data_IF_611658814406
#
_entry.id   IF_611658814406
#
_cell.length_a   1.000
_cell.length_b   1.000
_cell.length_c   1.000
_cell.angle_alpha   90.00
_cell.angle_beta   90.00
_cell.angle_gamma   90.00
#
_symmetry.space_group_name_H-M   'P 1'
#
loop_
_entity.id
_entity.type
_entity.pdbx_description
1 polymer ?
#
# COMPACT_ATOMS: atom_id res chain seq x y z
N UNK A 1 9.14 11.46 4.78
CA UNK A 1 10.61 11.47 4.49
C UNK A 1 10.59 11.41 3.64
N UNK A 2 11.84 11.83 2.52
CA UNK A 2 12.41 11.54 1.39
C UNK A 2 13.47 9.60 1.50
N UNK A 3 13.21 9.32 0.58
CA UNK A 3 13.54 7.94 0.33
C UNK A 3 14.73 8.15 -1.50
N UNK A 4 16.23 7.71 -0.54
CA UNK A 4 17.09 7.22 -1.83
C UNK A 4 17.64 6.37 -1.64
N UNK A 5 16.91 5.04 -1.08
CA UNK A 5 17.36 3.89 -1.15
C UNK A 5 16.40 2.79 -0.65
N UNK A 6 16.11 1.40 -0.93
CA UNK A 6 15.47 0.74 -0.78
C UNK A 6 14.69 0.64 0.31
N UNK A 7 13.58 0.52 0.30
CA UNK A 7 12.21 0.31 1.54
C UNK A 7 11.38 -0.86 1.23
N UNK A 8 11.85 -1.93 2.03
CA UNK A 8 10.92 -3.41 1.86
C UNK A 8 10.41 -3.86 2.69
N UNK A 9 9.56 -4.35 2.71
CA UNK A 9 9.22 -5.26 3.57
C UNK A 9 8.62 -4.32 5.39
N UNK A 10 8.12 -3.53 4.77
CA UNK A 10 8.13 -2.53 6.06
C UNK A 10 6.82 -1.85 5.87
N UNK A 11 6.25 -1.68 7.36
CA UNK A 11 4.69 -0.97 7.27
C UNK A 11 4.30 0.31 8.40
N UNK A 12 3.65 1.61 8.19
CA UNK A 12 3.45 2.25 9.10
C UNK A 12 1.91 2.23 8.84
N UNK A 13 1.68 2.32 10.42
CA UNK A 13 0.36 2.17 10.85
C UNK A 13 -0.29 3.64 12.07
N UNK A 14 0.61 4.30 12.28
CA UNK A 14 0.67 5.80 12.70
C UNK A 14 0.23 7.11 11.95
N UNK A 15 -0.99 7.49 12.40
CA UNK A 15 -1.59 9.03 11.18
C UNK A 15 -0.13 9.73 11.10
N UNK A 16 -0.39 10.65 9.57
CA UNK A 16 0.45 11.12 9.00
C UNK A 16 0.31 12.96 9.23
N UNK A 17 0.50 13.31 9.35
CA UNK A 17 -0.22 15.28 8.80
C UNK A 17 1.32 16.27 8.19
N UNK A 18 1.31 16.56 7.39
CA UNK A 18 2.16 17.64 6.48
C UNK A 18 1.38 18.45 5.69
N UNK A 19 2.85 19.00 5.00
CA UNK A 19 2.24 20.22 3.85
C UNK A 19 1.84 19.38 2.34
N UNK A 20 3.33 19.10 1.78
CA UNK A 20 3.44 18.66 0.37
C UNK A 20 4.23 17.68 0.81
N UNK A 21 4.16 16.66 -0.33
CA UNK A 21 4.60 14.79 -0.19
C UNK A 21 4.19 14.21 0.76
N UNK A 22 3.21 13.87 1.29
CA UNK A 22 2.54 13.32 2.52
C UNK A 22 2.36 12.08 1.82
N UNK A 23 2.61 10.28 2.42
CA UNK A 23 2.52 9.39 2.20
C UNK A 23 2.69 9.33 3.69
N UNK A 24 1.55 7.78 3.85
CA UNK A 24 1.98 7.15 5.29
C UNK A 24 2.61 6.54 5.36
N UNK A 25 3.96 5.69 4.54
CA UNK A 25 5.11 5.10 4.82
C UNK A 25 5.97 6.70 4.34
N UNK A 26 6.23 6.96 2.63
CA UNK A 26 7.61 7.61 2.13
C UNK A 26 6.69 8.96 1.59
N UNK A 27 7.29 10.36 1.97
CA UNK A 27 6.45 11.51 1.66
C UNK A 27 6.93 11.46 0.12
N UNK A 28 8.66 11.33 -0.19
CA UNK A 28 8.92 11.55 -1.64
C UNK A 28 9.85 10.33 -1.67
N UNK A 29 9.53 9.38 -2.97
CA UNK A 29 10.07 8.57 -2.77
C UNK A 29 11.14 8.54 -4.69
N UNK A 30 12.34 8.56 -4.48
CA UNK A 30 13.39 8.47 -5.53
C UNK A 30 14.17 7.23 -5.77
N UNK A 31 13.44 6.02 -5.20
CA UNK A 31 14.70 4.67 -5.40
C UNK A 31 13.14 3.82 -5.04
N UNK A 32 13.30 2.49 -4.86
CA UNK A 32 12.79 1.37 -4.52
C UNK A 32 11.61 1.37 -3.20
N UNK A 33 10.37 1.28 -3.52
CA UNK A 33 9.48 0.45 -2.18
C UNK A 33 8.41 -0.37 -2.86
N UNK A 34 9.22 -1.52 -2.17
CA UNK A 34 8.35 -2.99 -2.38
C UNK A 34 7.94 -3.79 -1.02
N UNK A 35 6.76 -3.97 -0.99
CA UNK A 35 6.43 -5.07 -0.58
C UNK A 35 5.89 -4.66 1.05
N UNK A 36 5.50 -3.30 0.65
CA UNK A 36 4.91 -2.56 2.13
C UNK A 36 3.87 -1.93 2.40
N UNK A 37 3.22 -1.46 2.98
CA UNK A 37 1.63 -1.00 3.26
C UNK A 37 1.65 0.42 4.53
N UNK A 38 0.96 0.68 3.78
CA UNK A 38 0.41 2.06 5.43
C UNK A 38 -1.43 2.09 5.05
N UNK A 39 -1.26 1.99 7.06
CA UNK A 39 -2.73 2.05 7.17
C UNK A 39 -3.21 3.31 8.44
N UNK A 40 -2.46 3.60 8.67
CA UNK A 40 -2.72 5.50 9.23
C UNK A 40 -3.00 6.30 8.13
N UNK A 41 -3.45 7.18 9.28
CA UNK A 41 -4.76 8.19 8.49
C UNK A 41 -3.17 9.07 7.90
N UNK A 42 -3.48 9.65 6.58
CA UNK A 42 -3.00 10.70 5.73
C UNK A 42 -3.69 11.82 5.46
N UNK A 43 -3.36 13.04 6.10
CA UNK A 43 -3.39 14.61 6.17
C UNK A 43 -2.32 15.58 5.25
N UNK A 44 -2.67 16.11 4.33
CA UNK A 44 -1.78 16.83 3.77
C UNK A 44 -2.29 17.67 2.83
N UNK A 45 -1.46 18.84 2.07
CA UNK A 45 -1.94 20.00 0.99
C UNK A 45 -1.51 19.45 -0.52
N UNK A 46 -0.69 19.05 -0.68
CA UNK A 46 -0.18 19.07 -1.83
C UNK A 46 0.25 17.51 -2.27
N UNK A 47 -0.07 16.39 -3.30
CA UNK A 47 1.13 15.47 -3.43
C UNK A 47 0.81 14.39 -2.56
N UNK A 48 -0.65 13.80 -1.89
CA UNK A 48 -1.20 13.09 -0.46
C UNK A 48 -1.53 11.89 -0.98
N UNK A 49 -0.69 10.65 -0.74
CA UNK A 49 -0.83 9.22 -1.11
C UNK A 49 -1.05 8.60 0.35
N UNK A 50 -1.87 7.44 -0.25
CA UNK A 50 -1.94 6.41 1.45
C UNK A 50 -0.74 5.96 1.64
N UNK A 51 0.27 5.51 0.77
CA UNK A 51 1.39 5.22 0.51
C UNK A 51 2.54 6.27 0.66
N UNK A 52 2.29 6.59 -0.70
CA UNK A 52 3.43 7.69 -1.34
C UNK A 52 3.48 8.74 -1.69
N UNK A 53 3.23 10.29 -0.87
CA UNK A 53 3.19 11.34 -1.30
C UNK A 53 3.79 11.67 -2.88
N UNK A 54 4.87 11.49 -3.09
CA UNK A 54 5.24 11.53 -4.46
C UNK A 54 6.15 10.76 -4.83
N UNK A 55 5.56 9.96 -6.23
CA UNK A 55 6.70 8.84 -6.17
C UNK A 55 7.44 9.77 -8.07
N UNK A 56 8.98 9.42 -7.73
CA UNK A 56 10.10 9.75 -8.73
C UNK A 56 10.64 7.85 -9.03
N UNK A 57 10.21 7.05 -8.92
CA UNK A 57 10.87 5.58 -9.41
C UNK A 57 9.95 4.56 -9.01
N UNK A 58 9.73 3.36 -8.48
CA UNK A 58 9.74 2.03 -8.22
C UNK A 58 8.89 1.96 -7.33
N UNK A 59 7.58 1.79 -7.07
CA UNK A 59 6.77 1.32 -6.13
C UNK A 59 6.52 0.05 -6.27
N UNK A 60 6.16 -1.50 -6.04
CA UNK A 60 5.37 -2.40 -6.48
C UNK A 60 5.51 -3.16 -5.21
N UNK A 61 4.26 -4.20 -5.27
CA UNK A 61 4.04 -5.36 -4.29
C UNK A 61 3.32 -4.70 -2.88
N UNK A 62 2.81 -3.35 -2.80
CA UNK A 62 2.44 -2.13 -1.80
C UNK A 62 0.99 -1.91 -1.82
N UNK A 63 0.71 -2.00 -0.63
CA UNK A 63 -1.08 -1.29 -0.39
C UNK A 63 -1.01 -0.19 0.61
N UNK A 64 -2.53 0.45 0.36
CA UNK A 64 -2.57 1.14 1.58
C UNK A 64 -4.07 0.92 1.66
N UNK A 65 -4.76 1.39 3.21
CA UNK A 65 -5.61 1.22 4.04
C UNK A 65 -6.36 2.43 4.64
N UNK A 66 -4.92 3.31 5.06
CA UNK A 66 -5.56 4.53 5.46
C UNK A 66 -6.38 5.43 5.12
N UNK A 67 -7.26 6.27 5.69
CA UNK A 67 -8.22 7.33 4.87
C UNK A 67 -7.14 8.47 4.85
N UNK A 68 -7.07 9.27 3.29
CA UNK A 68 -6.35 10.18 2.78
C UNK A 68 -7.23 11.24 2.69
N UNK A 69 -6.49 12.49 3.04
CA UNK A 69 -7.13 13.78 2.42
C UNK A 69 -6.27 14.93 2.69
N UNK A 70 -6.47 15.76 1.50
CA UNK A 70 -5.75 16.89 0.67
C UNK A 70 -6.43 17.85 0.31
N UNK A 71 -5.72 18.68 -0.53
CA UNK A 71 -5.83 19.48 -1.53
C UNK A 71 -6.01 19.34 -2.68
N UNK A 72 -4.71 19.43 -3.27
CA UNK A 72 -4.50 18.84 -4.62
C UNK A 72 -3.29 17.38 -4.60
N UNK A 73 -3.73 16.48 -5.86
CA UNK A 73 -2.80 15.46 -6.24
C UNK A 73 -2.85 14.53 -5.10
N UNK A 74 -4.40 14.07 -4.46
CA UNK A 74 -4.78 13.09 -3.43
C UNK A 74 -5.12 11.62 -4.27
N UNK A 75 -4.39 10.85 -4.01
CA UNK A 75 -4.24 9.37 -4.29
C UNK A 75 -4.54 8.39 -2.90
N UNK A 76 -5.11 7.44 -3.49
CA UNK A 76 -5.62 6.28 -2.40
C UNK A 76 -4.28 5.18 -2.17
N UNK A 77 -3.27 5.29 -3.55
CA UNK A 77 -2.08 5.21 -2.70
C UNK A 77 -1.25 5.80 -3.36
N UNK A 78 -0.83 6.77 -4.09
CA UNK A 78 0.32 7.37 -4.75
C UNK A 78 -0.62 8.61 -5.00
N UNK A 79 0.01 10.09 -4.15
CA UNK A 79 -0.34 11.46 -4.58
C UNK A 79 -0.18 11.98 -5.82
N UNK A 80 1.17 11.54 -6.32
CA UNK A 80 2.08 12.43 -8.06
C UNK A 80 2.55 11.23 -8.23
N UNK A 81 2.48 10.57 -9.08
CA UNK A 81 3.30 9.32 -9.77
C UNK A 81 4.30 10.04 -11.24
N UNK A 82 5.24 9.98 -11.11
CA UNK A 82 6.30 10.61 -12.28
C UNK A 82 6.67 8.80 -12.72
N UNK A 83 7.04 7.73 -12.20
CA UNK A 83 7.19 6.54 -12.37
C UNK A 83 6.44 5.75 -12.57
N UNK A 84 7.07 4.33 -11.83
CA UNK A 84 6.52 3.32 -11.80
C UNK A 84 5.87 2.71 -11.02
N UNK A 85 4.02 2.41 -11.17
CA UNK A 85 3.81 1.62 -10.05
C UNK A 85 2.93 0.24 -10.31
N UNK A 86 3.22 -0.72 -9.92
CA UNK A 86 2.98 -2.04 -10.65
C UNK A 86 2.52 -2.99 -9.29
N UNK A 87 1.62 -4.06 -9.71
CA UNK A 87 0.77 -4.95 -8.48
C UNK A 87 0.85 -4.37 -7.28
N UNK A 88 -0.05 -3.12 -7.62
CA UNK A 88 0.09 -2.12 -5.95
C UNK A 88 -1.31 -1.48 -5.93
N UNK A 89 -2.12 -1.80 -4.65
CA UNK A 89 -3.20 -1.73 -4.43
C UNK A 89 -3.74 -0.70 -3.37
N UNK A 90 -4.83 -0.08 -3.41
CA UNK A 90 -5.50 0.65 -2.45
C UNK A 90 -7.27 0.63 -2.35
N UNK A 91 -7.23 0.11 -0.74
CA UNK A 91 -8.65 0.19 -0.38
C UNK A 91 -9.35 1.71 -0.45
N UNK A 92 -10.37 1.57 -1.26
CA UNK A 92 -11.49 2.73 -2.33
C UNK A 92 -12.09 3.43 -1.17
N UNK A 93 -12.78 1.88 0.08
CA UNK A 93 -13.39 2.39 0.80
C UNK A 93 -12.77 3.06 1.94
N UNK A 94 -12.44 2.79 2.71
CA UNK A 94 -11.20 3.18 3.71
C UNK A 94 -10.56 4.26 3.59
N UNK A 95 -9.88 4.41 2.22
CA UNK A 95 -8.85 5.71 1.79
C UNK A 95 -9.88 6.64 1.68
N UNK A 96 -11.33 6.76 1.41
CA UNK A 96 -11.98 7.52 1.00
C UNK A 96 -11.69 8.36 -0.66
N UNK A 97 -10.65 7.55 -1.31
CA UNK A 97 -10.53 7.84 -2.40
C UNK A 97 -10.88 6.87 -3.84
N UNK A 98 -11.49 7.51 -4.68
CA UNK A 98 -11.85 7.06 -6.21
C UNK A 98 -11.00 6.32 -6.80
N UNK A 99 -9.38 7.40 -6.45
CA UNK A 99 -8.29 7.26 -7.37
C UNK A 99 -7.31 7.68 -7.32
N UNK A 100 -6.18 7.36 -7.31
CA UNK A 100 -4.58 6.94 -7.25
C UNK A 100 -4.31 7.54 -8.59
N UNK A 101 -3.05 8.45 -8.37
CA UNK A 101 -2.17 8.65 -9.25
C UNK A 101 -0.87 7.39 -9.63
N UNK A 102 -1.48 6.17 -9.54
CA UNK A 102 -0.46 5.13 -9.86
C UNK A 102 -1.37 3.86 -8.94
N UNK A 103 -1.14 2.44 -9.15
CA UNK A 103 -1.92 1.23 -8.85
C UNK A 103 -3.02 0.98 -8.67
N UNK A 104 -3.29 0.12 -8.45
CA UNK A 104 -5.18 -0.38 -8.77
C UNK A 104 -6.25 -0.50 -7.66
N UNK A 105 -7.28 0.51 -7.62
CA UNK A 105 -8.40 0.40 -6.88
C UNK A 105 -8.77 -0.72 -6.17
N UNK A 106 -9.49 -1.38 -4.99
CA UNK A 106 -9.80 -2.27 -4.75
C UNK A 106 -10.65 -2.51 -3.62
N UNK A 107 -11.90 -2.73 -3.80
CA UNK A 107 -12.56 -2.56 -2.08
C UNK A 107 -12.20 -3.51 -1.02
N UNK A 108 -12.77 -2.89 0.22
CA UNK A 108 -12.47 -3.76 1.09
C UNK A 108 -12.56 -5.50 1.21
N UNK A 109 -13.29 -5.50 0.88
CA UNK A 109 -13.66 -7.44 0.33
C UNK A 109 -12.89 -7.78 -0.17
N UNK A 110 -12.29 -6.93 -0.94
CA UNK A 110 -11.06 -7.34 -2.75
C UNK A 110 -9.92 -7.70 -1.66
N UNK A 111 -9.35 -6.51 -0.98
CA UNK A 111 -8.68 -6.16 -0.44
C UNK A 111 -8.26 -7.17 0.72
N UNK A 112 -9.03 -8.33 1.20
CA UNK A 112 -8.88 -9.50 2.41
C UNK A 112 -9.12 -10.64 1.38
N UNK A 113 -9.38 -10.36 0.32
CA UNK A 113 -9.27 -11.70 -0.50
C UNK A 113 -8.19 -12.11 -1.50
N UNK A 114 -7.84 -13.18 -1.26
CA UNK A 114 -5.72 -14.10 -0.81
C UNK A 114 -6.41 -13.55 -2.64
N UNK A 115 -7.25 -14.23 -3.61
CA UNK A 115 -7.47 -14.45 -4.86
C UNK A 115 -6.61 -12.79 -5.50
N UNK A 116 -6.87 -11.87 -4.80
CA UNK A 116 -6.51 -10.50 -5.59
C UNK A 116 -4.95 -9.86 -5.24
N UNK A 117 -4.21 -10.93 -4.54
CA UNK A 117 -2.89 -10.89 -4.87
C UNK A 117 -2.34 -11.88 -5.25
N UNK A 118 -2.95 -13.18 -6.07
CA UNK A 118 -2.76 -14.61 -6.05
C UNK A 118 -3.21 -14.82 -7.42
N UNK A 119 -4.06 -14.40 -7.72
CA UNK A 119 -4.90 -14.91 -9.40
C UNK A 119 -4.26 -13.69 -10.41
N UNK A 120 -3.45 -13.81 -11.13
CA UNK A 120 -2.61 -12.99 -12.29
C UNK A 120 -3.99 -12.36 -13.18
N UNK A 121 -5.27 -13.04 -13.17
CA UNK A 121 -6.54 -12.06 -13.95
C UNK A 121 -6.92 -11.27 -12.76
N UNK A 122 -6.55 -10.66 -12.05
CA UNK A 122 -6.29 -9.63 -11.33
C UNK A 122 -6.25 -8.64 -11.67
N UNK A 123 -7.21 -7.41 -12.29
CA UNK A 123 -6.70 -6.01 -13.03
C UNK A 123 -5.45 -5.81 -11.69
N UNK A 124 -4.62 -4.95 -12.69
CA UNK A 124 -3.35 -4.59 -11.91
C UNK A 124 -2.48 -5.56 -11.17
N UNK A 125 -2.33 -6.52 -11.13
CA UNK A 125 -1.74 -7.55 -10.87
C UNK A 125 -0.77 -8.10 -11.69
N UNK A 126 0.76 -8.12 -11.95
CA UNK A 126 1.45 -8.55 -13.18
C UNK A 126 2.05 -9.72 -12.74
N UNK A 127 1.77 -10.13 -11.44
CA UNK A 127 2.94 -11.14 -11.14
C UNK A 127 2.10 -11.73 -9.66
N UNK A 128 2.08 -12.75 -9.23
CA UNK A 128 1.60 -13.12 -8.06
C UNK A 128 2.24 -12.40 -6.58
N UNK A 129 2.11 -12.01 -5.61
CA UNK A 129 2.79 -12.07 -4.53
C UNK A 129 3.22 -13.23 -3.47
N UNK A 130 4.36 -12.75 -3.16
CA UNK A 130 4.87 -13.91 -2.12
C UNK A 130 3.95 -13.91 -1.00
N UNK A 131 2.89 -14.70 -1.19
CA UNK A 131 1.88 -14.73 -0.10
C UNK A 131 1.37 -16.05 0.13
N UNK A 132 0.78 -16.43 1.29
CA UNK A 132 1.06 -17.64 2.08
C UNK A 132 -0.74 -17.11 2.61
N UNK A 133 -1.75 -17.92 2.94
CA UNK A 133 -2.90 -17.69 3.58
C UNK A 133 -2.89 -18.50 4.89
N UNK A 134 -2.93 -18.28 5.58
CA UNK A 134 -2.53 -18.45 7.12
C UNK A 134 -4.25 -18.66 8.34
N UNK A 135 -4.46 -19.57 8.92
CA UNK A 135 -5.04 -19.30 10.22
C UNK A 135 -5.17 -18.36 11.09
N UNK A 136 -6.29 -17.70 11.47
CA UNK A 136 -6.00 -16.77 12.49
C UNK A 136 -5.05 -16.75 13.37
N UNK A 137 -4.34 -15.82 13.90
CA UNK A 137 -3.29 -16.05 15.23
C UNK A 137 -1.63 -16.87 14.86
N UNK A 138 -1.74 -17.52 13.42
CA UNK A 138 -0.33 -17.94 13.06
C UNK A 138 0.07 -17.12 11.56
N UNK A 139 1.05 -17.31 11.62
CA UNK A 139 1.99 -16.81 10.50
C UNK A 139 3.10 -18.27 9.58
N UNK A 140 3.10 -17.63 8.58
CA UNK A 140 4.29 -18.29 7.49
C UNK A 140 5.25 -17.96 7.36
N UNK A 141 6.41 -18.11 7.70
CA UNK A 141 7.51 -17.51 7.14
C UNK A 141 8.10 -17.54 5.45
N UNK A 142 7.93 -19.07 5.09
CA UNK A 142 7.89 -19.06 3.63
C UNK A 142 7.98 -18.22 2.98
N UNK A 143 6.83 -17.44 3.10
CA UNK A 143 5.98 -16.38 2.09
C UNK A 143 6.52 -14.62 2.94
N UNK A 144 6.47 -13.90 2.17
CA UNK A 144 6.85 -12.75 2.39
C UNK A 144 5.54 -11.85 3.03
N UNK A 145 4.51 -11.95 2.13
CA UNK A 145 2.95 -11.88 3.11
C UNK A 145 2.15 -13.20 3.77
N UNK A 146 1.46 -12.54 4.55
CA UNK A 146 0.43 -13.43 5.58
C UNK A 146 -0.64 -12.84 5.31
N UNK A 147 -1.98 -13.59 5.16
CA UNK A 147 -3.56 -13.08 5.42
C UNK A 147 -3.79 -14.39 5.53
N UNK A 148 -4.91 -14.13 6.62
CA UNK A 148 -6.48 -14.88 6.98
C UNK A 148 -7.62 -14.23 6.11
N UNK A 149 -7.57 -15.62 5.04
CA UNK A 149 -8.58 -15.06 3.76
C UNK A 149 -10.10 -14.86 4.34
N UNK A 150 -10.36 -13.04 3.37
CA UNK A 150 -11.59 -12.87 3.34
C UNK A 150 -11.62 -12.24 5.62
N UNK A 151 -10.65 -12.05 5.79
CA UNK A 151 -10.90 -11.23 7.48
C UNK A 151 -9.90 -10.50 7.68
N UNK A 152 -8.48 -10.95 7.14
CA UNK A 152 -7.45 -9.62 7.12
C UNK A 152 -7.35 -8.58 6.00
N UNK A 153 -6.42 -8.04 6.15
CA UNK A 153 -5.79 -7.20 5.13
C UNK A 153 -4.37 -8.11 4.94
N UNK A 154 -3.14 -8.23 3.91
CA UNK A 154 -2.18 -9.03 3.87
C UNK A 154 -1.10 -8.11 5.06
N UNK A 155 -0.36 -9.06 5.70
CA UNK A 155 0.53 -8.28 6.71
C UNK A 155 2.21 -9.34 6.33
N UNK A 156 3.10 -8.11 7.27
CA UNK A 156 4.44 -9.63 6.90
C UNK A 156 4.28 -10.58 7.70
N UNK A 157 4.88 -11.29 6.95
CA UNK A 157 4.93 -12.45 8.02
C UNK A 157 6.33 -12.91 8.98
N UNK A 158 7.05 -11.92 9.72
CA UNK A 158 7.62 -11.30 10.77
C UNK A 158 7.02 -10.66 11.79
N UNK A 159 5.68 -10.40 11.23
CA UNK A 159 5.00 -9.42 12.26
C UNK A 159 4.00 -10.16 13.15
N UNK A 160 4.27 -9.96 14.56
CA UNK A 160 3.96 -10.55 15.82
C UNK A 160 1.93 -10.37 15.50
N UNK A 161 1.69 -11.75 15.27
CA UNK A 161 0.05 -11.70 15.44
C UNK A 161 -0.59 -11.56 16.82
N UNK A 162 -1.06 -10.62 17.15
CA UNK A 162 -2.07 -10.64 18.45
C UNK A 162 -2.80 -11.47 18.98
#
# INVERSE_FOLDING_TARGET
>A
GKNEGTVSNSYASGSVTGNSNVGGLVGKNEDTVSDSYASGSVTGKDNVGGLVGKNEDTVSDSYASGSVTGNSNIGGLVGKNEKTVSSSFWDTETSGQATSDGGTGKTMTQMKDIATFTDTETEGLDEPWDMCAVDPGETNDACIWNIVDGETYPFLSWQAVA
#
